data_IF_509890429424
#
_entry.id   IF_509890429424
#
_cell.length_a   1.000
_cell.length_b   1.000
_cell.length_c   1.000
_cell.angle_alpha   90.00
_cell.angle_beta   90.00
_cell.angle_gamma   90.00
#
_symmetry.space_group_name_H-M   'P 1'
#
loop_
_entity.id
_entity.type
_entity.pdbx_description
1 polymer ?
#
# COMPACT_ATOMS: atom_id res chain seq x y z
N UNK A 1 -19.25 -2.17 15.43
CA UNK A 1 -18.22 -1.16 15.03
C UNK A 1 -17.24 -1.81 14.79
N UNK A 2 -16.76 -1.24 13.22
CA UNK A 2 -16.02 -1.62 12.70
C UNK A 2 -14.74 -1.67 13.87
N UNK A 3 -13.86 -3.26 14.28
CA UNK A 3 -12.57 -3.27 14.79
C UNK A 3 -11.38 -1.76 14.51
N UNK A 4 -11.12 -1.41 15.73
CA UNK A 4 -10.17 -0.82 15.54
C UNK A 4 -8.78 -1.50 15.97
N UNK A 5 -8.38 -1.60 14.71
CA UNK A 5 -7.46 -1.89 13.94
C UNK A 5 -5.91 -0.87 13.84
N UNK A 6 -5.06 -1.51 14.14
CA UNK A 6 -3.72 -0.38 13.55
C UNK A 6 -3.43 -0.18 12.17
N UNK A 7 -3.37 0.54 11.81
CA UNK A 7 -3.14 0.74 10.39
C UNK A 7 -1.58 1.29 9.96
N UNK A 8 -1.11 1.26 9.51
CA UNK A 8 0.27 2.05 8.79
C UNK A 8 -0.39 2.50 7.46
N UNK A 9 0.63 4.27 7.81
CA UNK A 9 0.42 4.98 6.79
C UNK A 9 1.95 5.14 6.77
N UNK A 10 2.40 5.23 5.18
CA UNK A 10 3.92 5.07 4.79
C UNK A 10 3.86 6.18 3.78
N UNK A 11 4.81 7.27 3.95
CA UNK A 11 4.29 7.91 2.80
C UNK A 11 6.37 7.77 2.24
N UNK A 12 5.93 8.07 0.69
CA UNK A 12 6.41 7.17 -0.16
C UNK A 12 7.45 8.82 -1.20
N UNK A 13 8.35 8.89 -1.44
CA UNK A 13 9.22 9.66 -2.04
C UNK A 13 9.74 8.90 -3.02
N UNK A 14 9.94 9.21 -4.51
CA UNK A 14 10.44 8.51 -5.35
C UNK A 14 10.34 7.33 -5.29
N UNK A 15 11.70 6.53 -5.15
CA UNK A 15 11.33 4.82 -4.62
C UNK A 15 11.90 5.00 -3.24
N UNK A 16 11.47 5.40 -2.24
CA UNK A 16 11.99 5.16 -1.14
C UNK A 16 10.82 5.71 0.34
N UNK A 17 11.33 4.89 1.36
CA UNK A 17 9.92 5.31 2.36
C UNK A 17 10.48 6.61 3.02
N UNK A 18 9.54 8.00 2.79
CA UNK A 18 10.44 9.09 3.70
C UNK A 18 9.76 8.83 5.22
N UNK A 19 8.71 8.25 5.21
CA UNK A 19 8.13 8.49 6.90
C UNK A 19 7.28 6.87 6.96
N UNK A 20 6.92 7.06 8.21
CA UNK A 20 5.81 5.81 8.16
C UNK A 20 5.63 6.19 9.78
N UNK A 21 4.11 5.93 9.56
CA UNK A 21 3.22 6.35 11.23
C UNK A 21 1.91 5.15 11.07
N UNK A 22 1.89 4.71 12.73
CA UNK A 22 1.01 3.93 13.16
C UNK A 22 -0.41 4.48 13.62
N UNK A 23 -1.49 4.35 13.54
CA UNK A 23 -2.79 4.75 13.64
C UNK A 23 -3.90 4.09 14.02
N UNK A 24 -4.29 4.39 15.29
CA UNK A 24 -5.40 3.53 15.71
C UNK A 24 -6.48 4.21 15.79
N UNK A 25 -6.98 3.62 14.05
CA UNK A 25 -8.44 3.87 13.78
C UNK A 25 -9.19 2.69 12.72
N UNK A 26 -10.13 2.93 12.84
CA UNK A 26 -10.33 1.91 11.39
C UNK A 26 -9.81 2.18 9.97
N UNK A 27 -10.05 1.59 9.34
CA UNK A 27 -9.03 1.64 7.98
C UNK A 27 -9.83 2.70 6.67
N UNK A 28 -10.94 2.53 6.84
CA UNK A 28 -12.04 3.94 5.96
C UNK A 28 -11.65 5.52 6.89
N UNK A 29 -11.79 5.34 7.97
CA UNK A 29 -11.12 6.94 8.60
C UNK A 29 -10.09 7.25 8.56
N UNK A 30 -9.09 6.49 8.63
CA UNK A 30 -7.82 6.57 8.30
C UNK A 30 -7.40 7.32 7.28
N UNK A 31 -7.77 6.34 5.70
CA UNK A 31 -8.26 7.49 4.29
C UNK A 31 -8.36 8.87 4.42
N UNK A 32 -9.87 8.02 4.76
CA UNK A 32 -10.33 9.76 4.62
C UNK A 32 -9.96 11.08 5.07
N UNK A 33 -9.04 10.60 6.40
CA UNK A 33 -8.58 11.67 7.37
C UNK A 33 -7.50 12.58 6.25
N UNK A 34 -6.16 10.86 5.98
CA UNK A 34 -5.00 11.48 5.39
C UNK A 34 -5.59 12.01 3.95
N UNK A 35 -6.49 11.89 2.48
CA UNK A 35 -7.03 12.79 1.97
C UNK A 35 -7.20 13.87 2.04
N UNK A 36 -8.27 13.89 3.20
CA UNK A 36 -8.49 15.50 3.43
C UNK A 36 -6.86 16.38 4.22
N UNK A 37 -5.98 15.73 5.35
CA UNK A 37 -4.57 16.04 5.25
C UNK A 37 -4.07 16.77 3.55
N UNK A 38 -4.06 15.48 2.68
CA UNK A 38 -3.21 15.59 1.55
C UNK A 38 -3.68 16.05 0.38
N UNK A 39 -4.86 16.44 0.67
CA UNK A 39 -5.51 17.98 -0.45
C UNK A 39 -4.91 19.75 0.07
N UNK A 40 -4.40 19.54 1.34
CA UNK A 40 -3.72 20.59 1.52
C UNK A 40 -2.21 21.00 1.02
N UNK A 41 -1.55 20.08 0.83
CA UNK A 41 -0.12 19.75 0.35
C UNK A 41 -0.43 19.53 -1.13
N UNK A 42 -1.40 19.29 -2.06
CA UNK A 42 -1.27 18.88 -3.36
C UNK A 42 -1.19 20.48 -4.18
N UNK A 43 -1.04 20.38 -5.36
CA UNK A 43 -0.62 21.32 -5.96
C UNK A 43 -1.70 20.88 -6.98
N UNK A 44 -2.97 21.56 -7.41
CA UNK A 44 -3.73 21.38 -8.84
C UNK A 44 -3.36 21.89 -10.02
N UNK A 45 -2.13 22.80 -10.06
CA UNK A 45 -1.72 23.35 -11.23
C UNK A 45 -0.64 22.09 -11.79
N UNK A 46 0.26 21.37 -10.70
CA UNK A 46 1.28 20.07 -11.41
C UNK A 46 0.84 18.76 -11.42
N UNK A 47 0.46 18.47 -10.76
CA UNK A 47 -0.52 17.11 -10.61
C UNK A 47 -1.60 16.44 -10.65
N UNK A 48 -2.17 15.66 -10.76
CA UNK A 48 -3.64 14.54 -10.54
C UNK A 48 -3.03 14.27 -8.98
N UNK A 49 -4.25 14.45 -8.26
CA UNK A 49 -4.89 13.54 -7.41
C UNK A 49 -5.64 12.48 -6.74
N UNK A 50 -5.03 11.10 -7.18
CA UNK A 50 -5.63 9.96 -7.03
C UNK A 50 -5.71 8.97 -6.16
N UNK A 51 -6.66 8.48 -5.94
CA UNK A 51 -7.16 7.94 -4.64
C UNK A 51 -7.48 6.45 -5.15
N UNK A 52 -6.40 5.20 -5.36
CA UNK A 52 -6.69 4.24 -5.31
C UNK A 52 -7.14 2.80 -4.38
N UNK A 53 -7.84 1.95 -4.33
CA UNK A 53 -7.86 1.09 -3.33
C UNK A 53 -7.43 -0.18 -4.18
N UNK A 54 -6.19 -0.49 -3.88
CA UNK A 54 -5.46 -1.92 -5.02
C UNK A 54 -5.58 -2.79 -3.64
N UNK A 55 -6.35 -4.14 -3.43
CA UNK A 55 -5.48 -4.91 -2.54
C UNK A 55 -4.14 -5.46 -3.25
N UNK A 56 -3.62 -5.29 -2.25
CA UNK A 56 -1.78 -6.10 -2.25
C UNK A 56 -2.05 -7.64 -1.87
N UNK A 57 -1.23 -8.04 -3.14
CA UNK A 57 -0.61 -9.69 -2.54
C UNK A 57 0.36 -9.89 -2.06
N UNK A 58 0.55 -10.33 -0.82
CA UNK A 58 1.82 -10.70 0.06
C UNK A 58 1.76 -12.33 0.10
N UNK A 59 3.17 -12.28 0.36
CA UNK A 59 4.20 -13.62 0.38
C UNK A 59 4.64 -13.96 1.42
N UNK A 60 4.51 -15.11 2.18
CA UNK A 60 4.44 -15.43 4.07
C UNK A 60 4.96 -16.57 3.59
N UNK A 61 6.26 -16.48 4.14
CA UNK A 61 6.97 -18.63 4.78
C UNK A 61 6.13 -18.97 5.51
N UNK A 62 6.18 -20.01 5.26
CA UNK A 62 5.68 -21.67 6.21
C UNK A 62 6.29 -22.12 7.13
N UNK A 63 6.45 -22.47 8.40
CA UNK A 63 4.73 -22.25 8.82
C UNK A 63 5.17 -20.86 9.85
N UNK A 64 3.63 -20.27 9.32
CA UNK A 64 2.94 -18.88 10.20
C UNK A 64 2.88 -19.03 11.47
N UNK A 65 4.20 -17.93 12.32
CA UNK A 65 4.19 -17.70 14.24
C UNK A 65 2.57 -17.33 14.49
N UNK A 66 1.91 -18.20 15.10
CA UNK A 66 0.56 -17.97 15.67
C UNK A 66 -0.12 -16.80 16.12
N UNK A 67 0.99 -15.56 15.94
CA UNK A 67 0.68 -13.82 16.60
C UNK A 67 0.96 -13.92 14.96
N UNK A 68 1.37 -14.06 14.10
CA UNK A 68 1.10 -13.43 12.24
C UNK A 68 -0.05 -13.98 11.81
N UNK A 69 -0.67 -15.17 12.07
CA UNK A 69 -1.44 -16.02 11.42
C UNK A 69 -3.05 -15.02 11.84
N UNK A 70 -3.25 -14.70 13.31
CA UNK A 70 -4.02 -13.80 13.55
C UNK A 70 -4.47 -12.73 13.06
N UNK A 71 -3.31 -12.07 12.94
CA UNK A 71 -3.29 -10.75 12.35
C UNK A 71 -3.78 -11.06 10.71
N UNK A 72 -3.29 -11.91 9.91
CA UNK A 72 -4.02 -12.18 8.53
C UNK A 72 -4.95 -13.17 8.29
N UNK A 73 -5.54 -13.80 9.11
CA UNK A 73 -6.66 -14.79 8.89
C UNK A 73 -7.93 -14.35 8.27
N UNK A 74 -7.87 -13.74 8.65
CA UNK A 74 -9.42 -12.27 8.02
C UNK A 74 -8.96 -11.90 6.59
N UNK A 75 -8.00 -12.13 5.85
CA UNK A 75 -7.58 -11.37 5.02
C UNK A 75 -7.75 -12.50 3.76
N UNK A 76 -7.84 -13.97 4.10
CA UNK A 76 -8.13 -14.87 3.36
C UNK A 76 -6.70 -15.54 3.51
N UNK A 77 -6.21 -16.27 4.10
CA UNK A 77 -4.94 -17.17 3.90
C UNK A 77 -4.94 -18.16 3.18
N UNK A 78 -4.26 -18.29 2.15
CA UNK A 78 -4.31 -19.53 0.91
C UNK A 78 -3.08 -20.10 0.88
N UNK A 79 -3.10 -21.33 0.79
CA UNK A 79 -1.04 -22.13 0.83
C UNK A 79 -1.12 -22.12 -0.69
N UNK A 80 0.07 -21.73 -0.82
CA UNK A 80 0.52 -22.03 -2.08
C UNK A 80 2.28 -22.25 -2.03
N UNK A 81 1.97 -24.09 -2.68
CA UNK A 81 3.28 -24.28 -2.32
C UNK A 81 3.69 -24.88 -1.07
N UNK A 82 4.85 -24.07 -0.58
CA UNK A 82 6.15 -23.60 0.30
C UNK A 82 5.40 -21.97 1.42
N UNK A 83 4.65 -21.36 0.97
CA UNK A 83 4.05 -20.48 1.34
C UNK A 83 2.81 -19.95 1.51
N UNK A 84 2.46 -19.31 2.73
CA UNK A 84 1.26 -18.48 2.29
C UNK A 84 0.80 -17.36 1.59
N UNK A 85 -0.48 -16.95 0.60
CA UNK A 85 -0.89 -15.89 -0.20
C UNK A 85 -2.05 -15.22 1.17
N UNK A 86 -1.89 -13.90 1.03
CA UNK A 86 -2.86 -13.11 1.38
C UNK A 86 -3.22 -11.61 0.43
N UNK A 87 -4.21 -11.54 0.75
CA UNK A 87 -4.49 -10.52 -0.29
C UNK A 87 -4.89 -9.11 1.02
N UNK A 88 -3.89 -8.13 1.40
CA UNK A 88 -3.96 -7.08 2.25
C UNK A 88 -4.84 -5.78 1.53
N UNK A 89 -6.02 -5.16 2.27
CA UNK A 89 -6.53 -4.34 1.97
C UNK A 89 -5.67 -2.66 1.68
N UNK A 90 -5.20 -1.88 0.72
CA UNK A 90 -4.59 -1.07 0.64
C UNK A 90 -4.75 -0.31 0.14
N UNK A 91 -4.55 0.98 0.12
CA UNK A 91 -4.52 2.38 -0.22
C UNK A 91 -3.70 3.09 -0.94
N UNK A 92 -3.52 3.52 -2.12
CA UNK A 92 -2.40 4.53 -2.32
C UNK A 92 -3.15 5.80 -2.58
N UNK A 93 -2.67 6.92 -2.18
CA UNK A 93 -2.76 8.31 -2.31
C UNK A 93 -1.84 8.59 -2.76
N UNK A 94 -1.72 9.45 -4.37
CA UNK A 94 -1.16 10.25 -5.30
C UNK A 94 -1.16 11.30 -4.98
N UNK A 95 -0.20 12.39 -4.54
CA UNK A 95 -0.48 13.87 -4.61
C UNK A 95 0.49 14.51 -5.26
N UNK A 96 1.27 14.08 -5.82
CA UNK A 96 2.47 14.56 -6.79
C UNK A 96 2.81 13.47 -7.98
N UNK A 97 2.40 13.54 -9.33
CA UNK A 97 2.74 12.86 -10.31
C UNK A 97 3.17 13.54 -11.57
N UNK A 98 3.34 12.70 -12.47
CA UNK A 98 3.71 13.77 -13.77
C UNK A 98 3.20 12.28 -15.00
N UNK A 99 2.65 12.75 -16.11
CA UNK A 99 2.15 11.95 -17.08
C UNK A 99 3.41 12.01 -18.21
N UNK A 100 3.96 11.21 -18.86
CA UNK A 100 4.77 10.92 -19.05
C UNK A 100 4.35 9.87 -20.68
N UNK A 101 3.19 10.30 -21.74
CA UNK A 101 2.42 9.85 -22.88
C UNK A 101 1.86 9.01 -22.12
N UNK A 102 1.82 7.89 -21.85
CA UNK A 102 0.58 6.90 -21.41
C UNK A 102 1.02 6.81 -20.26
N UNK A 103 1.98 6.78 -20.05
CA UNK A 103 2.75 6.31 -17.97
C UNK A 103 2.53 7.63 -17.59
N UNK A 104 2.27 7.03 -15.79
CA UNK A 104 2.81 8.11 -14.86
C UNK A 104 3.87 7.47 -13.89
N UNK A 105 3.98 8.84 -13.30
CA UNK A 105 5.50 8.67 -12.80
C UNK A 105 5.19 9.37 -11.76
N UNK A 106 5.08 8.37 -10.15
CA UNK A 106 4.44 8.88 -8.91
C UNK A 106 5.78 9.32 -7.96
N UNK A 107 6.12 10.74 -8.26
CA UNK A 107 6.92 11.32 -7.32
C UNK A 107 6.91 11.29 -6.00
N UNK A 108 5.56 11.56 -5.35
CA UNK A 108 4.76 11.32 -4.17
C UNK A 108 3.50 11.12 -3.88
N UNK A 109 3.52 9.96 -2.93
CA UNK A 109 2.55 9.43 -2.85
C UNK A 109 2.43 8.68 -1.36
N UNK A 110 1.23 7.99 -1.06
CA UNK A 110 0.85 7.63 0.91
C UNK A 110 0.56 6.30 0.32
N UNK A 111 0.21 5.16 0.88
CA UNK A 111 0.41 4.33 1.40
C UNK A 111 -0.05 3.46 2.97
N UNK A 112 -1.42 3.53 2.26
CA UNK A 112 -2.55 3.03 3.62
C UNK A 112 -2.82 1.79 3.47
N UNK A 113 -2.62 0.87 5.10
CA UNK A 113 -2.94 -0.26 5.26
C UNK A 113 -2.95 -0.78 6.75
N UNK A 114 -3.77 -1.80 6.74
CA UNK A 114 -3.53 -2.73 8.36
C UNK A 114 -2.29 -2.77 8.66
N UNK A 115 -1.81 -2.22 9.73
CA UNK A 115 -0.09 -2.84 10.68
C UNK A 115 -0.33 -4.44 10.70
N UNK A 116 0.89 -5.16 10.56
CA UNK A 116 0.76 -6.54 10.50
C UNK A 116 2.26 -6.49 10.95
N UNK A 117 3.62 -6.21 10.26
CA UNK A 117 5.21 -6.30 10.78
C UNK A 117 6.02 -5.49 9.72
N UNK A 118 7.20 -4.79 9.85
CA UNK A 118 7.63 -4.27 8.81
C UNK A 118 8.22 -4.51 7.51
N UNK A 119 8.32 -6.46 7.95
CA UNK A 119 8.61 -7.18 5.97
C UNK A 119 7.37 -7.07 5.44
N UNK A 120 6.03 -7.23 6.16
CA UNK A 120 4.88 -7.25 5.06
C UNK A 120 5.08 -5.58 4.15
N UNK A 121 4.80 -4.53 5.74
CA UNK A 121 5.36 -2.78 4.69
C UNK A 121 6.38 -3.26 3.41
N UNK A 122 7.53 -3.41 3.89
CA UNK A 122 8.82 -3.16 2.56
C UNK A 122 8.41 -4.37 1.72
N UNK A 123 7.26 -5.14 1.63
CA UNK A 123 6.99 -6.18 0.92
C UNK A 123 5.87 -5.98 -0.78
N UNK A 124 4.83 -4.81 0.63
CA UNK A 124 3.79 -3.97 -0.32
C UNK A 124 4.40 -2.55 -0.72
N UNK A 125 5.25 -2.03 -0.46
CA UNK A 125 6.01 -0.68 -0.79
C UNK A 125 6.78 -1.52 -2.33
N UNK A 126 7.54 -2.43 -2.06
CA UNK A 126 8.39 -3.31 -3.52
C UNK A 126 7.09 -3.41 -4.16
N UNK A 127 5.95 -4.01 -4.00
CA UNK A 127 4.84 -4.23 -5.13
C UNK A 127 4.67 -3.16 -6.25
N UNK A 128 4.14 -2.12 -5.12
CA UNK A 128 3.45 -1.12 -5.59
C UNK A 128 4.73 -0.41 -6.76
N UNK A 129 5.93 0.36 -6.09
CA UNK A 129 6.78 0.71 -6.74
C UNK A 129 7.15 0.04 -8.24
N UNK A 130 7.24 -1.16 -8.13
CA UNK A 130 7.33 -2.23 -9.23
C UNK A 130 6.14 -2.01 -10.15
N UNK A 131 5.07 -1.82 -9.68
CA UNK A 131 4.20 -1.79 -10.82
C UNK A 131 3.79 -0.11 -10.92
N UNK A 132 4.25 0.83 -10.67
CA UNK A 132 4.34 2.40 -10.78
C UNK A 132 5.82 2.53 -12.07
N UNK A 133 6.85 2.01 -11.69
CA UNK A 133 8.02 2.07 -12.64
C UNK A 133 7.35 1.34 -14.07
N UNK A 134 7.80 2.45 -15.01
CA UNK A 134 7.39 2.13 -16.73
C UNK A 134 7.93 0.78 -17.37
N UNK A 135 8.86 0.35 -16.94
CA UNK A 135 9.81 -1.54 -16.74
C UNK A 135 8.77 -2.35 -16.52
N UNK A 136 7.92 -2.17 -15.74
CA UNK A 136 6.75 -3.16 -14.99
C UNK A 136 5.98 -3.45 -16.28
N UNK A 137 5.57 -3.18 -17.46
CA UNK A 137 4.76 -3.58 -17.93
C UNK A 137 5.39 -5.23 -18.97
N UNK A 138 6.31 -4.83 -19.05
CA UNK A 138 7.01 -6.18 -19.60
C UNK A 138 6.82 -7.70 -19.67
N UNK A 139 6.11 -7.85 -17.83
CA UNK A 139 6.91 -8.74 -17.54
C UNK A 139 5.43 -9.75 -17.30
N UNK A 140 4.12 -8.59 -17.90
CA UNK A 140 2.82 -9.32 -17.55
C UNK A 140 2.22 -10.02 -19.19
N UNK A 141 2.89 -10.02 -19.77
CA UNK A 141 2.76 -10.29 -21.38
C UNK A 141 3.71 -11.73 -21.80
N UNK A 142 4.24 -12.71 -21.01
CA UNK A 142 4.42 -14.21 -21.47
C UNK A 142 3.33 -15.54 -20.61
#
# INVERSE_FOLDING_TARGET
MPEEGENVVVYVEGESIANKEVVKTNLVDTVKNYVKRLLDRWNPEESDFIVLKVPQTINLDLPLSKDLYKKVEKYGVKRVGNKAEVEIPTYEIIYSNRWMGEDMEADKFVVIMPYINDDIINQVINNILSSLSPEGEEFLEE
#
